data_IF_949240526840
#
_entry.id   IF_949240526840
#
_cell.length_a   1.000
_cell.length_b   1.000
_cell.length_c   1.000
_cell.angle_alpha   90.00
_cell.angle_beta   90.00
_cell.angle_gamma   90.00
#
_symmetry.space_group_name_H-M   'P 1'
#
loop_
_entity.id
_entity.type
_entity.pdbx_description
1 polymer ?
#
# COMPACT_ATOMS: atom_id res chain seq x y z
N UNK A 1 -29.20 -12.81 -3.45
CA UNK A 1 -28.91 -12.26 -3.05
C UNK A 1 -26.92 -11.93 -3.52
N UNK A 2 -26.85 -13.33 -4.09
CA UNK A 2 -25.43 -13.22 -5.08
C UNK A 2 -25.00 -11.87 -5.95
N UNK A 3 -26.12 -11.74 -6.67
CA UNK A 3 -25.99 -10.69 -7.80
C UNK A 3 -25.51 -9.01 -7.24
N UNK A 4 -26.02 -8.94 -5.67
CA UNK A 4 -25.41 -7.48 -5.30
C UNK A 4 -24.40 -7.58 -4.68
N UNK A 5 -23.65 -8.82 -4.21
CA UNK A 5 -22.31 -9.12 -3.10
C UNK A 5 -21.42 -9.16 -4.84
N UNK A 6 -21.83 -9.28 -5.88
CA UNK A 6 -20.32 -9.55 -7.37
C UNK A 6 -20.61 -7.74 -7.19
N UNK A 7 -21.79 -7.02 -7.88
CA UNK A 7 -22.05 -6.19 -8.29
C UNK A 7 -21.00 -5.32 -7.25
N UNK A 8 -20.75 -5.28 -6.15
CA UNK A 8 -19.67 -4.71 -4.87
C UNK A 8 -18.40 -5.01 -4.71
N UNK A 9 -17.93 -6.15 -5.08
CA UNK A 9 -16.97 -6.98 -5.51
C UNK A 9 -16.39 -6.18 -6.69
N UNK A 10 -17.09 -6.35 -7.56
CA UNK A 10 -16.77 -5.13 -9.00
C UNK A 10 -16.44 -3.66 -8.78
N UNK A 11 -17.64 -2.94 -8.15
CA UNK A 11 -16.86 -1.62 -7.49
C UNK A 11 -15.31 -1.71 -6.79
N UNK A 12 -15.40 -2.39 -6.31
CA UNK A 12 -14.38 -2.18 -5.41
C UNK A 12 -13.51 -2.75 -5.73
N UNK A 13 -13.31 -3.35 -6.85
CA UNK A 13 -11.53 -3.84 -7.95
C UNK A 13 -12.02 -2.48 -8.88
N UNK A 14 -12.79 -2.23 -9.39
CA UNK A 14 -12.99 -1.00 -10.81
C UNK A 14 -12.29 0.02 -9.94
N UNK A 15 -12.18 0.85 -8.85
CA UNK A 15 -12.18 1.89 -8.12
C UNK A 15 -11.27 1.77 -7.47
N UNK A 16 -10.66 0.52 -7.37
CA UNK A 16 -9.17 0.13 -6.00
C UNK A 16 -9.94 0.90 -4.58
N UNK A 17 -10.91 0.24 -4.23
CA UNK A 17 -11.28 1.20 -2.82
C UNK A 17 -10.69 0.18 -1.80
N UNK A 18 -10.04 -0.93 -2.08
CA UNK A 18 -9.06 -1.57 -1.06
C UNK A 18 -7.67 -2.03 -1.80
N UNK A 19 -7.06 -1.11 -1.29
CA UNK A 19 -5.40 -1.42 -1.63
C UNK A 19 -4.72 -2.01 -0.73
N UNK A 20 -3.44 -2.59 -0.77
CA UNK A 20 -2.72 -3.50 -0.37
C UNK A 20 -1.35 -2.61 -0.40
N UNK A 21 -0.17 -2.23 0.89
CA UNK A 21 0.81 -1.48 0.88
C UNK A 21 1.70 -2.09 1.73
N UNK A 22 3.04 -2.63 1.32
CA UNK A 22 4.09 -3.16 1.67
C UNK A 22 5.11 -2.37 3.08
N UNK A 23 5.25 -3.18 4.52
CA UNK A 23 5.60 -2.30 5.49
C UNK A 23 6.90 -2.77 5.79
N UNK A 24 8.21 -2.37 5.70
CA UNK A 24 9.59 -2.90 6.61
C UNK A 24 9.32 -2.20 7.88
N UNK A 25 9.02 -2.79 8.76
CA UNK A 25 9.13 -2.12 10.73
C UNK A 25 10.48 -1.00 10.66
N UNK A 26 11.95 -1.98 9.79
CA UNK A 26 13.14 -1.86 10.30
C UNK A 26 13.56 -0.22 9.28
N UNK A 27 12.40 -0.05 8.24
CA UNK A 27 13.25 1.19 7.22
C UNK A 27 11.77 2.32 8.44
N UNK A 28 12.56 3.58 8.53
CA UNK A 28 11.91 4.77 8.98
C UNK A 28 11.22 5.10 7.92
N UNK A 29 11.32 5.46 6.78
CA UNK A 29 10.56 6.21 5.56
C UNK A 29 9.44 5.14 5.33
N UNK A 30 9.30 3.52 5.00
CA UNK A 30 8.54 2.73 5.04
C UNK A 30 7.23 2.78 6.04
N UNK A 31 7.91 2.42 7.14
CA UNK A 31 6.80 3.02 8.41
C UNK A 31 5.95 4.54 8.00
N UNK A 32 7.01 5.56 7.92
CA UNK A 32 6.17 6.84 7.50
C UNK A 32 5.26 7.10 6.68
N UNK A 33 5.60 6.28 5.66
CA UNK A 33 4.59 6.36 4.23
C UNK A 33 3.43 5.82 4.86
N UNK A 34 3.29 4.76 5.24
CA UNK A 34 2.17 3.63 5.87
C UNK A 34 1.17 4.48 6.69
N UNK A 35 2.04 5.57 7.72
CA UNK A 35 1.56 5.89 9.11
C UNK A 35 0.35 7.43 7.84
N UNK A 36 1.12 8.03 6.70
CA UNK A 36 0.62 9.10 6.16
C UNK A 36 -0.60 8.42 4.71
N UNK A 37 -0.16 7.49 5.01
CA UNK A 37 -1.75 6.59 4.08
C UNK A 37 -2.48 6.27 5.12
N UNK A 38 -2.53 5.19 6.42
CA UNK A 38 -3.71 5.05 7.17
C UNK A 38 -4.25 6.59 7.42
N UNK A 39 -3.63 7.62 7.77
CA UNK A 39 -4.26 8.84 7.90
C UNK A 39 -4.81 9.92 6.83
N UNK A 40 -4.57 9.67 5.92
CA UNK A 40 -5.50 9.53 4.30
C UNK A 40 -7.02 8.81 4.09
N UNK A 41 -6.71 7.67 4.88
CA UNK A 41 -7.43 7.20 4.33
C UNK A 41 -8.79 7.22 5.32
N UNK A 42 -8.16 7.28 6.56
CA UNK A 42 -9.42 7.71 7.86
C UNK A 42 -10.22 9.16 7.60
N UNK A 43 -9.17 9.77 6.77
CA UNK A 43 -9.46 11.31 6.28
C UNK A 43 -9.11 11.88 7.54
N UNK A 44 -8.25 12.01 8.33
CA UNK A 44 -7.63 12.81 9.56
C UNK A 44 -7.00 13.88 9.12
N UNK A 45 -5.95 13.72 7.91
CA UNK A 45 -4.80 14.73 7.32
C UNK A 45 -5.99 15.51 6.84
N UNK A 46 -7.13 15.80 6.38
CA UNK A 46 -7.92 16.46 5.93
C UNK A 46 -8.88 17.49 6.93
N UNK A 47 -8.57 17.13 7.97
CA UNK A 47 -9.20 17.60 9.04
C UNK A 47 -8.77 19.24 9.96
N UNK A 48 -7.33 19.49 9.39
CA UNK A 48 -6.64 21.01 9.63
C UNK A 48 -6.64 21.45 8.05
N UNK A 49 -7.07 21.31 7.04
CA UNK A 49 -6.43 21.44 5.52
C UNK A 49 -7.95 22.88 6.00
N UNK A 50 -7.35 24.18 5.19
CA UNK A 50 -8.38 25.39 5.17
C UNK A 50 -9.41 24.76 3.58
N UNK A 51 -10.75 25.48 3.26
CA UNK A 51 -11.18 24.48 2.28
C UNK A 51 -10.99 24.54 0.86
N UNK A 52 -9.50 25.32 1.01
CA UNK A 52 -8.77 25.10 -0.59
C UNK A 52 -8.97 23.68 -1.33
N UNK A 53 -9.79 23.86 -2.20
CA UNK A 53 -9.92 22.57 -3.45
C UNK A 53 -8.32 22.00 -3.90
N UNK A 54 -7.22 23.04 -4.12
CA UNK A 54 -6.12 22.74 -4.31
C UNK A 54 -5.19 21.95 -3.60
N UNK A 55 -5.66 22.09 -2.04
CA UNK A 55 -4.92 21.76 -1.18
C UNK A 55 -5.43 20.06 -1.03
N UNK A 56 -6.92 20.07 -0.58
CA UNK A 56 -7.40 18.79 -0.98
C UNK A 56 -6.91 17.86 -2.38
N UNK A 57 -6.84 18.80 -3.25
CA UNK A 57 -6.01 18.09 -4.66
C UNK A 57 -5.03 17.33 -4.34
N UNK A 58 -3.60 17.75 -3.82
CA UNK A 58 -2.24 17.64 -3.76
C UNK A 58 -2.32 16.49 -2.33
N UNK A 59 -3.21 16.47 -1.63
CA UNK A 59 -3.21 15.30 -0.56
C UNK A 59 -3.80 14.01 -1.29
N UNK A 60 -5.26 14.28 -1.63
CA UNK A 60 -6.06 13.22 -2.68
C UNK A 60 -5.31 12.68 -3.71
N UNK A 61 -4.04 13.17 -4.19
CA UNK A 61 -3.25 12.77 -5.27
C UNK A 61 -2.52 11.39 -4.96
N UNK A 62 -2.67 10.37 -5.67
CA UNK A 62 -1.68 9.22 -5.13
C UNK A 62 -0.09 9.49 -5.17
N UNK A 63 0.25 8.78 -4.99
CA UNK A 63 1.89 9.42 -4.78
C UNK A 63 2.40 8.47 -6.38
N UNK A 64 2.66 9.31 -6.57
CA UNK A 64 3.53 9.34 -8.18
C UNK A 64 5.12 8.24 -7.89
N UNK A 65 5.21 8.04 -6.78
CA UNK A 65 6.49 7.24 -6.76
C UNK A 65 5.55 5.97 -6.71
N UNK A 66 5.87 5.02 -7.70
CA UNK A 66 5.37 3.83 -8.12
C UNK A 66 5.32 2.89 -6.82
N UNK A 67 4.08 2.53 -6.01
CA UNK A 67 4.26 1.50 -5.27
C UNK A 67 4.90 0.80 -5.71
N UNK A 68 5.06 -0.11 -6.64
CA UNK A 68 5.76 -1.22 -7.62
C UNK A 68 7.73 -1.09 -7.13
N UNK A 69 8.58 0.07 -7.39
CA UNK A 69 9.16 0.24 -6.57
C UNK A 69 9.76 -0.10 -5.21
N UNK A 70 8.85 0.55 -4.44
CA UNK A 70 8.98 0.51 -3.34
C UNK A 70 8.11 -1.10 -2.28
N UNK A 71 7.39 -1.97 -3.15
CA UNK A 71 7.44 -3.47 -2.92
C UNK A 71 8.19 -3.96 -3.53
N UNK A 72 9.08 -4.04 -4.23
CA UNK A 72 10.39 -4.50 -5.34
C UNK A 72 11.32 -4.43 -4.81
N UNK A 73 11.79 -3.51 -3.65
CA UNK A 73 12.78 -3.43 -2.87
C UNK A 73 12.60 -3.85 -1.14
N UNK A 74 11.56 -3.97 -1.13
CA UNK A 74 11.45 -4.89 0.60
C UNK A 74 11.21 -6.44 -0.81
N UNK A 75 10.60 -6.72 -1.22
CA UNK A 75 10.40 -8.28 -1.93
C UNK A 75 11.99 -8.51 -1.89
N UNK A 76 12.53 -7.50 -3.03
CA UNK A 76 14.11 -8.47 -3.27
C UNK A 76 15.04 -8.26 -1.74
N UNK A 77 15.13 -7.49 -0.57
CA UNK A 77 15.64 -7.74 0.52
C UNK A 77 15.42 -8.66 1.65
N UNK A 78 14.05 -9.19 1.35
CA UNK A 78 13.34 -10.53 2.07
C UNK A 78 13.08 -11.70 1.55
N UNK A 79 13.06 -11.62 0.61
CA UNK A 79 12.19 -13.01 -0.51
C UNK A 79 13.66 -13.46 -0.78
N UNK A 80 14.74 -13.01 -0.69
CA UNK A 80 16.04 -14.01 -1.31
C UNK A 80 16.60 -15.17 0.11
N UNK A 81 16.06 -15.02 0.93
CA UNK A 81 16.36 -16.13 1.99
C UNK A 81 15.79 -17.36 1.94
N UNK A 82 14.48 -17.49 0.91
CA UNK A 82 14.03 -18.97 0.75
C UNK A 82 14.72 -19.73 -0.39
N UNK A 83 15.48 -19.17 -1.23
CA UNK A 83 16.56 -19.85 -2.14
C UNK A 83 17.66 -20.56 -1.26
N UNK A 84 17.99 -19.89 -0.26
CA UNK A 84 18.99 -20.40 0.32
C UNK A 84 18.62 -21.74 1.23
N UNK A 85 16.76 -21.92 1.84
CA UNK A 85 16.68 -22.76 2.40
C UNK A 85 16.13 -24.00 1.43
N UNK A 86 15.77 -23.94 0.16
CA UNK A 86 15.79 -24.83 -0.59
C UNK A 86 17.37 -25.43 -1.14
N UNK A 87 18.33 -24.56 -1.16
CA UNK A 87 19.85 -25.33 -1.10
C UNK A 87 19.85 -25.86 -0.64
N UNK A 88 19.83 -25.20 0.69
CA UNK A 88 20.57 -26.48 2.14
C UNK A 88 19.55 -27.62 2.55
N UNK A 89 18.55 -27.73 2.21
CA UNK A 89 17.69 -29.01 2.18
C UNK A 89 17.56 -29.76 1.32
N UNK A 90 18.22 -29.36 -0.32
CA UNK A 90 18.73 -30.17 -1.78
C UNK A 90 19.65 -30.93 -1.35
N UNK A 91 20.63 -30.74 -0.57
CA UNK A 91 21.97 -31.45 -0.07
C UNK A 91 22.05 -31.99 1.28
N UNK A 92 21.50 -33.08 1.32
CA UNK A 92 20.97 -34.06 2.34
C UNK A 92 20.54 -35.37 1.38
#
# INVERSE_FOLDING_TARGET
DRKLTKELCDVIDDFSLVNFSTLDIQDKESVGNLVKLIDKSNGYIFSSIDSSAVEFSKIAAAPLDWDYYRTAAVQEKYMKDDEIVQKTSGMQ
#
